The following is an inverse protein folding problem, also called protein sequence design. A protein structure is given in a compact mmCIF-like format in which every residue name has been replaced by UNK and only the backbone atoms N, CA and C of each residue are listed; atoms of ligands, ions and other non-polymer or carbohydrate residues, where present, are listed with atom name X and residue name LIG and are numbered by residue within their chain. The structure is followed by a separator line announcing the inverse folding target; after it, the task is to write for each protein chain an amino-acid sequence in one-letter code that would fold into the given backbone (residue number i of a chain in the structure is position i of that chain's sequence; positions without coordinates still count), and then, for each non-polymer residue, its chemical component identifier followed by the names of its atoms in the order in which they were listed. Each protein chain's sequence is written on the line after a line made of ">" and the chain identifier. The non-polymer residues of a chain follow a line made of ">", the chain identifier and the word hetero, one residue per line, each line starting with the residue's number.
data_IF_848306609881
#
_entry.id   IF_848306609881
#
_cell.length_a   1.000
_cell.length_b   1.000
_cell.length_c   1.000
_cell.angle_alpha   90.00
_cell.angle_beta   90.00
_cell.angle_gamma   90.00
#
_symmetry.space_group_name_H-M   'P 1'
#
loop_
_entity.id
_entity.type
_entity.pdbx_description
1 polymer ?
#
# COMPACT_ATOMS: atom_id res chain seq x y z
N UNK A 1 -11.40 -8.17 -14.59
CA UNK A 1 -12.89 -8.54 -15.11
C UNK A 1 -13.65 -9.21 -13.78
N UNK A 2 -12.94 -10.63 -13.28
CA UNK A 2 -13.71 -11.11 -12.47
C UNK A 2 -13.35 -10.77 -11.01
N UNK A 3 -12.33 -10.74 -10.83
CA UNK A 3 -11.83 -9.89 -9.32
C UNK A 3 -12.95 -8.88 -9.08
N UNK A 4 -13.17 -7.77 -10.29
CA UNK A 4 -14.53 -6.42 -10.06
C UNK A 4 -15.49 -7.11 -9.73
N UNK A 5 -16.65 -8.37 -10.50
CA UNK A 5 -17.19 -9.00 -9.97
C UNK A 5 -17.12 -9.81 -8.40
N UNK A 6 -16.29 -10.52 -8.37
CA UNK A 6 -16.12 -10.79 -7.00
C UNK A 6 -16.36 -9.74 -5.64
N UNK A 7 -15.54 -8.74 -6.24
CA UNK A 7 -15.67 -7.82 -5.06
C UNK A 7 -17.00 -6.71 -4.95
N UNK A 8 -17.83 -6.75 -5.82
CA UNK A 8 -19.10 -6.46 -6.14
C UNK A 8 -19.94 -7.15 -5.37
N UNK A 9 -20.05 -8.13 -5.76
CA UNK A 9 -20.91 -9.42 -4.65
C UNK A 9 -20.60 -9.55 -3.55
N UNK A 10 -18.93 -9.34 -2.86
CA UNK A 10 -19.13 -9.10 -1.38
C UNK A 10 -18.71 -7.82 -0.60
N UNK A 11 -18.84 -6.66 -1.45
CA UNK A 11 -19.36 -5.60 -1.10
C UNK A 11 -20.41 -4.86 -0.47
N UNK A 12 -21.10 -5.48 -1.85
CA UNK A 12 -22.80 -4.98 -1.45
C UNK A 12 -23.37 -6.13 -0.84
N UNK A 13 -24.11 -6.34 0.20
CA UNK A 13 -25.08 -6.83 1.14
C UNK A 13 -26.20 -6.11 1.54
N UNK A 14 -27.08 -6.55 1.26
CA UNK A 14 -28.15 -5.93 1.87
C UNK A 14 -28.48 -5.26 2.89
N UNK A 15 -27.65 -5.43 3.80
CA UNK A 15 -27.58 -4.71 5.09
C UNK A 15 -26.08 -3.80 5.28
N UNK A 16 -25.88 -3.32 4.44
CA UNK A 16 -24.64 -2.33 4.36
C UNK A 16 -23.76 -2.45 3.54
N UNK A 17 -22.58 -1.81 3.68
CA UNK A 17 -20.82 -2.41 2.78
C UNK A 17 -20.72 -2.64 3.83
N UNK A 18 -19.55 -4.09 3.12
CA UNK A 18 -18.94 -4.73 4.29
C UNK A 18 -17.24 -4.33 3.95
N UNK A 19 -16.78 -3.70 4.91
CA UNK A 19 -15.33 -3.02 5.17
C UNK A 19 -14.41 -3.92 5.63
N UNK A 20 -14.40 -5.68 5.49
CA UNK A 20 -13.15 -6.29 5.61
C UNK A 20 -12.22 -6.37 5.12
N UNK A 21 -11.05 -7.15 6.10
CA UNK A 21 -9.84 -7.19 5.66
C UNK A 21 -9.26 -7.09 4.45
N UNK A 22 -10.49 -8.70 4.17
CA UNK A 22 -10.28 -9.23 2.99
C UNK A 22 -11.09 -8.14 1.80
N UNK A 23 -11.36 -7.37 2.07
CA UNK A 23 -12.32 -6.55 0.95
C UNK A 23 -11.28 -5.57 0.85
N UNK A 24 -10.68 -5.25 1.89
CA UNK A 24 -9.61 -3.69 1.34
C UNK A 24 -8.61 -4.41 0.83
N UNK A 25 -7.67 -5.40 1.28
CA UNK A 25 -6.57 -6.71 0.71
C UNK A 25 -7.15 -6.39 -1.08
N UNK A 26 -8.48 -7.06 -1.24
CA UNK A 26 -9.10 -7.75 -2.61
C UNK A 26 -9.10 -6.02 -3.27
N UNK A 27 -9.37 -5.12 -2.52
CA UNK A 27 -9.16 -3.44 -3.45
C UNK A 27 -7.93 -2.96 -3.32
N UNK A 28 -7.25 -3.08 -2.57
CA UNK A 28 -5.67 -2.60 -3.22
C UNK A 28 -5.32 -3.78 -4.21
N UNK A 29 -4.81 -4.89 -4.35
CA UNK A 29 -4.91 -5.61 -5.36
C UNK A 29 -5.58 -5.44 -6.87
N UNK A 30 -6.49 -4.99 -6.97
CA UNK A 30 -7.18 -4.34 -7.88
C UNK A 30 -7.04 -3.30 -8.21
N UNK A 31 -6.35 -2.36 -7.46
CA UNK A 31 -5.47 -0.69 -7.79
C UNK A 31 -4.27 -1.02 -8.72
N UNK A 32 -4.07 -1.86 -7.50
CA UNK A 32 -2.39 -2.49 -8.08
C UNK A 32 -2.32 -3.24 -9.65
N UNK A 33 -2.90 -3.69 -9.78
CA UNK A 33 -3.41 -4.54 -10.84
C UNK A 33 -3.76 -3.44 -12.18
N UNK A 34 -4.62 -2.73 -11.84
CA UNK A 34 -4.98 -1.25 -13.07
C UNK A 34 -3.65 -0.64 -12.98
N UNK A 35 -3.17 -0.21 -12.01
CA UNK A 35 -1.85 0.92 -12.30
C UNK A 35 -0.57 -0.01 -13.01
N UNK A 36 -0.64 -1.61 -12.94
CA UNK A 36 0.39 -2.30 -13.70
C UNK A 36 -0.03 -2.24 -15.31
N UNK A 37 -1.18 -2.76 -15.52
CA UNK A 37 -1.87 -2.96 -16.58
C UNK A 37 -1.88 -1.55 -17.51
N UNK A 38 -2.49 -0.56 -16.92
CA UNK A 38 -1.96 0.51 -17.48
C UNK A 38 -0.66 1.23 -17.48
N UNK A 39 0.45 1.10 -16.70
CA UNK A 39 1.71 1.04 -16.87
C UNK A 39 2.46 0.31 -18.14
N UNK A 40 1.81 -1.39 -18.56
CA UNK A 40 2.12 -1.82 -19.20
C UNK A 40 1.50 -1.45 -20.57
N UNK A 41 0.39 -1.24 -20.67
CA UNK A 41 -0.11 -0.35 -22.46
C UNK A 41 0.93 0.55 -22.58
N UNK A 42 1.24 1.14 -21.63
CA UNK A 42 1.83 2.28 -21.84
C UNK A 42 3.23 1.90 -22.53
N UNK A 43 4.27 1.19 -22.23
CA UNK A 43 5.24 0.20 -22.67
C UNK A 43 5.30 -0.88 -22.64
N UNK A 44 5.37 -1.53 -23.80
CA UNK A 44 5.00 -2.92 -24.19
C UNK A 44 6.11 -3.56 -23.62
N UNK A 45 6.06 -4.36 -22.37
CA UNK A 45 6.95 -4.53 -21.25
C UNK A 45 6.47 -5.98 -20.13
N UNK A 46 6.21 -7.52 -21.25
CA UNK A 46 5.53 -8.07 -21.22
C UNK A 46 5.89 -8.75 -19.71
N UNK A 47 7.28 -8.65 -19.45
CA UNK A 47 7.51 -9.31 -17.84
C UNK A 47 6.92 -8.66 -16.68
N UNK A 48 6.22 -7.19 -16.93
CA UNK A 48 5.74 -6.55 -15.83
C UNK A 48 4.60 -7.31 -15.38
N UNK A 49 3.93 -8.20 -16.08
CA UNK A 49 2.56 -9.11 -15.69
C UNK A 49 2.82 -10.20 -14.86
N UNK A 50 4.00 -10.68 -15.38
CA UNK A 50 4.48 -12.28 -14.66
C UNK A 50 4.62 -12.01 -13.26
N UNK A 51 5.39 -10.73 -12.66
CA UNK A 51 5.23 -10.61 -11.09
C UNK A 51 4.16 -10.02 -10.12
N UNK A 52 2.97 -9.41 -11.25
CA UNK A 52 2.10 -8.81 -10.47
C UNK A 52 0.75 -10.21 -10.92
N UNK A 53 0.30 -10.84 -12.08
CA UNK A 53 -0.37 -12.12 -12.02
C UNK A 53 -0.42 -12.78 -10.71
N UNK A 54 0.29 -13.52 -10.40
CA UNK A 54 0.13 -14.24 -8.87
C UNK A 54 -0.32 -13.92 -7.94
N UNK A 55 0.45 -12.51 -7.46
CA UNK A 55 0.31 -11.68 -6.48
C UNK A 55 -1.52 -11.59 -6.63
N UNK A 56 -2.29 -11.23 -7.90
CA UNK A 56 -3.81 -11.00 -8.21
C UNK A 56 -4.52 -12.40 -8.11
N UNK A 57 -3.87 -13.58 -8.09
CA UNK A 57 -4.67 -14.79 -8.07
C UNK A 57 -4.43 -15.31 -7.10
N UNK A 58 -3.37 -14.66 -6.35
CA UNK A 58 -3.31 -15.70 -4.57
C UNK A 58 -4.68 -14.78 -4.10
N UNK A 59 -4.99 -13.20 -4.12
CA UNK A 59 -5.67 -12.11 -3.83
C UNK A 59 -7.59 -12.68 -3.92
N UNK A 60 -7.53 -13.23 -5.12
CA UNK A 60 -8.66 -13.55 -5.30
C UNK A 60 -9.11 -14.75 -4.73
N UNK A 61 -8.33 -15.96 -4.54
CA UNK A 61 -8.29 -17.01 -4.03
C UNK A 61 -8.58 -17.18 -2.39
N UNK A 62 -7.65 -15.98 -1.69
CA UNK A 62 -7.88 -15.58 -0.47
C UNK A 62 -9.12 -15.35 0.05
N UNK A 63 -10.16 -14.28 -1.25
CA UNK A 63 -10.92 -13.52 -0.96
C UNK A 63 -12.06 -14.73 -1.11
N UNK A 64 -11.99 -15.57 -1.58
CA UNK A 64 -13.15 -16.57 -1.71
C UNK A 64 -13.32 -17.50 -0.99
N UNK A 65 -12.32 -18.11 -0.31
CA UNK A 65 -12.15 -18.54 0.89
C UNK A 65 -12.32 -17.43 2.65
N UNK A 66 -11.87 -16.22 2.33
CA UNK A 66 -11.80 -15.39 3.24
C UNK A 66 -13.62 -15.57 4.18
N UNK A 67 -13.62 -15.74 5.34
CA UNK A 67 -14.52 -15.72 6.70
C UNK A 67 -15.58 -14.01 6.09
N UNK A 68 -16.36 -14.00 6.02
CA UNK A 68 -17.52 -12.76 5.94
C UNK A 68 -17.38 -12.68 7.27
N UNK A 69 -16.92 -11.94 8.12
CA UNK A 69 -17.29 -11.84 9.65
C UNK A 69 -18.22 -10.30 8.68
N UNK A 70 -19.24 -10.39 9.27
CA UNK A 70 -20.27 -9.31 9.17
C UNK A 70 -20.23 -8.44 10.21
N UNK A 71 -19.02 -7.95 10.88
CA UNK A 71 -19.65 -6.93 11.35
C UNK A 71 -20.05 -5.30 10.37
N UNK A 72 -20.98 -5.26 10.85
CA UNK A 72 -22.42 -4.52 10.18
C UNK A 72 -22.16 -3.24 10.75
N UNK A 73 -20.76 -2.84 10.06
CA UNK A 73 -20.70 -1.30 10.21
C UNK A 73 -21.21 -0.38 9.30
N UNK A 74 -22.38 0.77 10.10
CA UNK A 74 -22.75 1.75 9.04
C UNK A 74 -22.54 3.35 9.74
N UNK A 75 -21.12 3.22 9.10
CA UNK A 75 -20.56 4.62 9.29
C UNK A 75 -21.12 5.75 8.51
N UNK A 76 -21.32 7.34 8.94
CA UNK A 76 -21.39 8.15 7.85
C UNK A 76 -20.30 7.94 6.58
N UNK A 77 -21.30 7.54 5.68
CA UNK A 77 -20.96 7.83 4.31
C UNK A 77 -19.11 8.40 3.87
N UNK A 78 -19.46 9.87 4.94
CA UNK A 78 -17.68 10.40 4.63
C UNK A 78 -16.61 9.97 5.69
N UNK A 79 -17.08 9.14 6.54
CA UNK A 79 -16.05 8.27 7.74
C UNK A 79 -16.03 6.96 6.92
N UNK A 80 -16.73 6.39 6.13
CA UNK A 80 -16.33 5.20 5.56
C UNK A 80 -15.45 5.91 4.12
N UNK A 81 -15.76 6.36 3.36
CA UNK A 81 -14.87 6.91 2.43
C UNK A 81 -13.28 7.60 2.85
N UNK A 82 -13.52 7.77 4.04
CA UNK A 82 -12.16 8.22 4.65
C UNK A 82 -11.22 6.72 4.84
N UNK A 83 -12.21 6.30 5.51
CA UNK A 83 -11.41 4.64 6.19
C UNK A 83 -11.17 4.05 4.93
N UNK A 84 -11.65 3.94 4.14
CA UNK A 84 -11.47 3.44 2.65
C UNK A 84 -10.36 3.59 2.01
N UNK A 85 -10.00 5.20 1.55
CA UNK A 85 -8.58 6.22 1.09
C UNK A 85 -8.03 5.55 1.71
N UNK A 86 -7.94 5.55 3.22
CA UNK A 86 -7.10 5.58 4.05
C UNK A 86 -6.34 3.87 3.92
N UNK A 87 -7.25 2.69 3.70
CA UNK A 87 -6.79 1.58 3.75
C UNK A 87 -6.13 1.48 2.45
N UNK A 88 -6.91 1.91 1.00
CA UNK A 88 -5.90 1.98 0.15
C UNK A 88 -4.51 2.35 -0.04
N UNK A 89 -4.73 3.96 0.39
CA UNK A 89 -3.49 4.59 0.55
C UNK A 89 -2.21 3.72 1.23
N UNK A 90 -2.24 2.96 2.52
CA UNK A 90 -1.66 1.86 3.44
C UNK A 90 -1.35 1.01 1.97
N UNK A 91 -2.29 0.05 1.99
CA UNK A 91 -2.25 -1.11 0.87
C UNK A 91 -1.32 -0.57 -0.08
N UNK A 92 -1.29 0.23 -1.30
CA UNK A 92 -0.39 0.68 -1.77
C UNK A 92 1.02 0.71 -1.81
N UNK A 93 1.30 1.48 -0.58
CA UNK A 93 2.36 2.24 -0.23
C UNK A 93 3.29 1.00 0.67
N UNK A 94 2.34 -0.44 0.94
CA UNK A 94 2.75 -1.01 1.62
C UNK A 94 3.68 -2.19 0.27
N UNK A 95 2.87 -2.09 -0.94
CA UNK A 95 3.05 -2.59 -2.00
C UNK A 95 4.30 -2.01 -2.33
N UNK A 96 4.70 -1.11 -2.64
CA UNK A 96 5.84 0.00 -2.96
C UNK A 96 6.93 -0.37 -2.27
N UNK A 97 6.93 -0.36 -0.81
CA UNK A 97 7.96 -0.68 0.26
C UNK A 97 7.91 -2.09 -0.28
N UNK A 98 7.27 -3.08 -0.57
CA UNK A 98 7.67 -4.68 -0.96
C UNK A 98 8.58 -4.82 -2.14
N UNK A 99 8.07 -3.65 -3.10
CA UNK A 99 8.52 -3.88 -4.52
C UNK A 99 10.05 -2.81 -4.18
N UNK A 100 10.12 -2.03 -3.66
CA UNK A 100 11.48 -1.38 -3.06
C UNK A 100 12.63 -2.41 -2.28
N UNK A 101 12.62 -3.29 -1.78
CA UNK A 101 12.69 -4.56 -1.00
C UNK A 101 13.00 -5.34 -2.04
N UNK A 102 12.41 -5.32 -3.07
CA UNK A 102 12.79 -7.10 -3.78
C UNK A 102 13.59 -6.63 -5.10
N UNK A 103 13.34 -4.94 -5.15
CA UNK A 103 14.30 -4.22 -6.20
C UNK A 103 16.28 -4.05 -5.69
N UNK A 104 16.01 -4.10 -4.49
CA UNK A 104 17.14 -3.83 -3.58
C UNK A 104 18.22 -5.25 -3.75
N UNK A 105 17.43 -6.13 -3.39
CA UNK A 105 17.86 -7.60 -3.32
C UNK A 105 18.76 -8.24 -4.54
N UNK A 106 17.32 -7.69 -5.77
CA UNK A 106 17.77 -8.10 -7.04
C UNK A 106 19.40 -7.05 -7.44
N UNK A 107 19.19 -6.43 -6.89
CA UNK A 107 20.40 -5.32 -7.12
C UNK A 107 21.92 -5.83 -6.52
N UNK A 108 21.55 -5.94 -5.31
CA UNK A 108 22.72 -7.02 -4.71
C UNK A 108 22.89 -8.28 -5.34
N UNK A 109 22.26 -9.28 -5.66
CA UNK A 109 22.17 -9.97 -6.49
C UNK A 109 23.23 -9.79 -7.89
N UNK A 110 22.90 -9.11 -9.01
CA UNK A 110 23.74 -8.76 -9.29
C UNK A 110 25.05 -8.43 -9.20
N UNK A 111 25.20 -7.53 -8.21
CA UNK A 111 26.41 -7.07 -7.64
C UNK A 111 27.44 -8.34 -7.53
N UNK A 112 27.03 -9.23 -6.95
CA UNK A 112 27.49 -10.10 -6.21
C UNK A 112 27.70 -11.70 -7.52
N UNK A 113 27.49 -10.83 -8.86
CA UNK A 113 27.04 -12.23 -9.76
C UNK A 113 26.70 -13.48 -9.69
N UNK A 114 26.05 -13.93 -8.60
CA UNK A 114 25.44 -14.87 -8.74
C UNK A 114 23.84 -14.92 -9.43
N UNK A 115 24.49 -15.27 -10.83
CA UNK A 115 23.20 -15.24 -11.79
C UNK A 115 22.21 -16.37 -11.51
N UNK A 116 21.48 -16.61 -10.90
CA UNK A 116 20.51 -17.65 -10.81
C UNK A 116 19.34 -17.47 -11.69
N UNK A 117 19.09 -18.28 -12.55
CA UNK A 117 18.47 -19.05 -13.76
C UNK A 117 17.02 -18.16 -13.59
N UNK A 118 16.38 -18.14 -12.42
CA UNK A 118 15.49 -17.50 -11.81
C UNK A 118 15.71 -15.51 -12.18
N UNK A 119 16.12 -15.02 -12.10
CA UNK A 119 16.28 -13.82 -12.28
C UNK A 119 16.64 -13.29 -13.51
N UNK A 120 16.64 -13.98 -14.72
CA UNK A 120 16.60 -14.43 -16.11
C UNK A 120 14.49 -14.04 -16.45
N UNK A 121 14.11 -14.25 -15.78
CA UNK A 121 12.84 -14.71 -15.67
C UNK A 121 11.89 -12.92 -15.48
N UNK A 122 12.57 -12.28 -14.46
CA UNK A 122 12.09 -11.08 -13.81
C UNK A 122 12.42 -9.94 -14.82
N UNK A 123 11.28 -9.07 -14.85
CA UNK A 123 11.90 -7.94 -15.45
C UNK A 123 12.85 -7.17 -15.44
N UNK A 124 13.33 -6.31 -16.07
CA UNK A 124 14.45 -5.10 -16.43
C UNK A 124 13.87 -4.53 -15.01
N UNK A 125 15.17 -4.24 -14.49
CA UNK A 125 15.06 -3.48 -12.68
C UNK A 125 14.73 -2.09 -12.95
N UNK A 126 14.62 -1.40 -14.25
CA UNK A 126 14.60 -0.01 -14.49
C UNK A 126 12.91 -0.36 -14.36
N UNK A 127 12.00 -0.89 -15.19
CA UNK A 127 10.98 -1.21 -15.27
C UNK A 127 9.98 -1.47 -13.90
N UNK A 128 10.65 -2.13 -13.02
CA UNK A 128 10.50 -2.50 -11.82
C UNK A 128 10.59 -1.38 -10.95
N UNK A 129 11.46 -0.51 -11.01
CA UNK A 129 11.58 0.73 -10.21
C UNK A 129 10.87 2.00 -10.73
N UNK A 130 10.24 1.67 -11.95
CA UNK A 130 9.25 3.00 -12.41
C UNK A 130 7.73 2.73 -11.91
N UNK A 131 7.43 0.95 -11.77
CA UNK A 131 6.84 0.84 -11.26
C UNK A 131 6.48 1.05 -9.65
N UNK A 132 7.52 0.92 -8.69
CA UNK A 132 7.62 1.02 -7.49
C UNK A 132 7.30 2.55 -7.51
N UNK A 133 8.17 3.35 -8.34
CA UNK A 133 7.26 4.97 -8.16
C UNK A 133 5.74 5.01 -8.93
N UNK A 134 5.99 4.68 -9.31
CA UNK A 134 4.55 4.78 -9.56
C UNK A 134 3.02 3.98 -9.02
N UNK A 135 3.21 3.17 -7.38
CA UNK A 135 2.68 3.02 -6.64
C UNK A 135 2.76 3.73 -5.20
N UNK A 136 4.19 4.45 -5.49
CA UNK A 136 4.83 5.44 -4.30
C UNK A 136 3.77 6.41 -4.77
N UNK A 137 3.76 7.21 -6.01
CA UNK A 137 3.28 8.31 -6.34
C UNK A 137 1.22 8.05 -6.11
N UNK A 138 0.88 7.20 -6.69
CA UNK A 138 -0.43 6.90 -6.14
C UNK A 138 -0.36 6.60 -4.53
N UNK A 139 -0.36 6.19 -4.08
CA UNK A 139 0.16 5.85 -2.52
C UNK A 139 -0.33 6.60 -1.86
N UNK A 140 1.35 8.43 -2.13
CA UNK A 140 1.18 9.59 -1.62
C UNK A 140 -0.37 10.49 -2.46
N UNK A 141 -0.89 10.39 -3.14
CA UNK A 141 -1.86 10.99 -3.61
C UNK A 141 -3.01 10.77 -2.59
N UNK A 142 -2.94 9.60 -2.74
CA UNK A 142 -4.36 8.62 -1.46
C UNK A 142 -4.13 8.82 -0.21
N UNK A 143 -2.91 9.39 0.08
CA UNK A 143 -2.52 9.49 1.68
C UNK A 143 -3.11 11.00 1.58
N UNK A 144 -2.54 11.88 0.79
CA UNK A 144 -2.91 13.25 1.07
C UNK A 144 -4.46 12.87 0.85
N UNK A 145 -5.38 12.64 -0.08
CA UNK A 145 -6.88 12.54 0.48
C UNK A 145 -7.05 12.63 1.70
N UNK A 146 -6.35 11.23 1.94
CA UNK A 146 -6.87 10.70 3.42
C UNK A 146 -6.72 11.89 4.24
N UNK A 147 -5.53 12.43 4.33
CA UNK A 147 -5.18 13.11 5.86
C UNK A 147 -6.47 14.55 5.21
N UNK A 148 -6.67 15.13 4.33
CA UNK A 148 -7.49 15.73 4.09
C UNK A 148 -8.81 15.87 4.32
N UNK A 149 -9.12 14.53 4.19
CA UNK A 149 -10.91 13.68 4.89
C UNK A 149 -10.54 13.34 6.25
N UNK A 150 -9.16 13.44 6.64
CA UNK A 150 -8.88 12.73 8.14
C UNK A 150 -9.96 14.64 8.68
N UNK A 151 -8.75 15.57 8.46
CA UNK A 151 -8.65 16.61 8.91
C UNK A 151 -10.45 17.56 8.82
N UNK A 152 -10.93 17.18 7.43
CA UNK A 152 -12.36 17.90 7.22
C UNK A 152 -13.55 17.13 8.33
N UNK A 153 -13.45 15.72 8.26
CA UNK A 153 -14.52 14.79 8.70
C UNK A 153 -14.48 14.05 10.57
N UNK A 154 -13.16 14.41 10.89
CA UNK A 154 -12.71 13.37 12.10
C UNK A 154 -13.17 14.92 13.27
N UNK A 155 -14.10 15.58 13.52
CA UNK A 155 -14.10 16.20 15.03
C UNK A 155 -13.61 15.52 15.87
N UNK A 156 -12.30 16.28 16.29
CA UNK A 156 -11.54 15.53 17.60
C UNK A 156 -10.49 15.06 17.34
N UNK A 157 -9.91 14.69 15.90
CA UNK A 157 -8.39 14.39 15.60
C UNK A 157 -7.24 15.01 16.52
N UNK A 158 -7.20 16.12 16.72
CA UNK A 158 -6.62 16.44 18.51
C UNK A 158 -6.92 16.04 19.30
N UNK A 159 -7.49 15.20 19.74
CA UNK A 159 -8.09 14.34 20.87
C UNK A 159 -6.76 13.32 21.43
N UNK A 160 -5.93 13.59 22.74
CA UNK A 160 -4.42 13.34 22.98
C UNK A 160 -4.50 11.73 22.31
N UNK A 161 -5.53 11.02 22.09
CA UNK A 161 -5.48 9.44 21.83
C UNK A 161 -5.53 9.27 20.07
N UNK A 162 -5.80 10.32 19.33
CA UNK A 162 -5.64 10.29 17.93
C UNK A 162 -4.44 10.96 17.34
N UNK A 163 -4.52 12.38 18.29
CA UNK A 163 -3.01 13.17 18.27
C UNK A 163 -1.61 12.25 17.44
N UNK A 164 -1.43 11.32 18.25
CA UNK A 164 0.10 10.31 18.05
C UNK A 164 0.01 9.80 16.86
N UNK A 165 -1.15 9.69 16.17
CA UNK A 165 -1.59 8.78 15.08
C UNK A 165 -1.32 9.62 13.68
N UNK A 166 -2.27 10.78 14.04
CA UNK A 166 -2.25 11.96 12.48
C UNK A 166 -0.87 12.21 12.83
N UNK A 167 -0.04 12.73 13.58
CA UNK A 167 1.61 13.39 13.63
C UNK A 167 1.97 12.48 12.79
N UNK A 168 2.17 11.04 13.38
CA UNK A 168 3.11 9.60 12.63
C UNK A 168 2.82 9.84 11.25
N UNK A 169 1.16 10.47 10.97
CA UNK A 169 0.91 9.85 9.15
C UNK A 169 1.45 10.84 8.27
N UNK A 170 1.34 12.24 9.20
CA UNK A 170 1.49 13.23 8.29
C UNK A 170 3.26 13.58 8.22
N UNK A 171 4.18 12.86 9.62
CA UNK A 171 5.78 12.84 9.37
C UNK A 171 6.09 11.59 8.43
N UNK A 172 5.06 10.23 8.18
CA UNK A 172 5.39 9.38 7.24
C UNK A 172 5.45 10.26 5.67
N UNK A 173 3.67 10.95 5.66
CA UNK A 173 3.81 11.78 4.44
C UNK A 173 4.96 12.45 4.06
N UNK A 174 5.38 13.32 4.87
CA UNK A 174 6.28 14.49 4.78
C UNK A 174 7.86 13.52 4.15
N UNK A 175 7.95 12.49 4.23
CA UNK A 175 9.62 11.37 4.02
C UNK A 175 9.15 10.74 2.64
N UNK A 176 7.80 11.06 2.53
CA UNK A 176 7.43 9.97 1.23
C UNK A 176 7.69 11.28 0.36
N UNK A 177 6.80 12.50 0.11
CA UNK A 177 7.34 13.90 -0.25
C UNK A 177 8.57 14.25 -0.47
N UNK A 178 9.04 14.24 0.39
CA UNK A 178 10.66 14.74 0.38
C UNK A 178 11.24 13.35 -0.58
N UNK A 179 10.92 12.56 -0.42
CA UNK A 179 11.40 11.07 -1.76
C UNK A 179 11.11 11.23 -3.08
N UNK A 180 9.38 11.58 -3.18
CA UNK A 180 9.52 12.10 -4.82
C UNK A 180 10.26 13.36 -5.30
N UNK A 181 9.83 14.46 -4.48
CA UNK A 181 10.68 15.72 -4.47
C UNK A 181 12.52 15.28 -5.46
N UNK A 182 13.03 14.38 -4.11
CA UNK A 182 14.48 13.88 -4.50
C UNK A 182 14.22 12.97 -5.30
N UNK A 183 13.47 12.31 -6.21
CA UNK A 183 13.83 11.34 -7.11
C UNK A 183 13.38 12.75 -8.13
N UNK A 184 12.68 13.53 -8.56
CA UNK A 184 12.71 14.75 -9.47
C UNK A 184 13.66 15.27 -9.21
N UNK A 185 14.36 15.90 -8.27
CA UNK A 185 15.49 16.70 -8.48
C UNK A 185 16.64 16.05 -8.40
N UNK A 186 17.15 15.35 -7.91
CA UNK A 186 18.15 15.05 -7.80
C UNK A 186 18.65 13.34 -8.22
N UNK A 187 17.31 13.09 -8.75
CA UNK A 187 17.70 11.62 -9.31
C UNK A 187 17.76 10.79 -8.51
N UNK A 188 17.15 10.65 -7.10
CA UNK A 188 17.00 9.81 -6.41
C UNK A 188 16.73 8.21 -6.86
N UNK A 189 17.57 7.33 -6.52
CA UNK A 189 17.27 5.56 -7.23
C UNK A 189 17.97 4.44 -6.50
N UNK A 190 17.59 3.40 -6.44
CA UNK A 190 18.42 2.40 -5.73
C UNK A 190 17.92 2.23 -4.23
N UNK A 191 19.21 1.69 -4.00
CA UNK A 191 19.27 1.92 -2.23
C UNK A 191 19.06 2.82 -1.53
N UNK A 192 19.04 4.07 -2.25
CA UNK A 192 18.56 5.37 -1.52
C UNK A 192 17.05 5.28 -1.19
N UNK A 193 16.19 5.55 -2.34
CA UNK A 193 15.15 5.17 -2.93
C UNK A 193 14.24 4.30 -2.06
N UNK A 194 15.03 3.13 -1.88
CA UNK A 194 14.75 1.86 -0.86
C UNK A 194 14.19 2.00 0.30
N UNK A 195 15.21 2.94 1.35
CA UNK A 195 15.66 3.27 2.56
C UNK A 195 14.34 4.21 2.77
N UNK A 196 14.58 5.47 2.06
CA UNK A 196 12.99 6.28 1.97
C UNK A 196 11.77 5.46 2.14
N UNK A 197 11.50 4.84 1.18
CA UNK A 197 10.01 4.10 0.94
C UNK A 197 10.09 2.59 2.14
N UNK A 198 10.72 2.32 2.82
CA UNK A 198 10.89 1.64 3.92
C UNK A 198 10.50 2.39 5.18
N UNK A 199 11.97 3.51 5.66
CA UNK A 199 11.18 4.31 6.81
C UNK A 199 9.78 5.31 6.55
N UNK A 200 9.68 5.52 5.60
CA UNK A 200 8.35 6.22 5.04
C UNK A 200 7.11 5.10 5.91
N UNK A 201 6.98 3.87 5.24
CA UNK A 201 6.47 3.28 5.64
C UNK A 201 6.60 2.68 7.20
N UNK A 202 7.05 2.12 7.21
CA UNK A 202 7.23 2.11 8.89
C UNK A 202 6.93 2.66 9.95
N UNK A 203 6.62 3.91 9.46
CA UNK A 203 6.37 5.42 10.32
C UNK A 203 4.72 5.16 10.18
N UNK A 204 4.16 5.03 8.97
CA UNK A 204 3.03 4.75 8.56
C UNK A 204 2.49 3.44 9.14
N UNK A 205 3.07 1.98 9.28
CA UNK A 205 2.82 1.47 10.02
C UNK A 205 2.46 1.56 11.39
N UNK A 206 3.38 2.21 12.32
CA UNK A 206 3.44 2.45 13.76
C UNK A 206 2.52 3.50 14.03
N UNK A 207 2.23 4.42 12.85
CA UNK A 207 0.95 5.05 13.24
C UNK A 207 -0.44 4.04 13.61
N UNK A 208 -0.64 3.14 12.68
CA UNK A 208 -1.29 2.27 12.85
C UNK A 208 -1.49 1.28 14.03
N UNK A 209 -0.87 0.42 14.23
CA UNK A 209 -0.09 -0.45 15.16
C UNK A 209 0.24 0.29 16.28
N UNK A 210 1.22 1.54 16.49
CA UNK A 210 1.93 1.58 17.74
C UNK A 210 1.36 1.90 18.69
N UNK A 211 0.47 2.78 18.91
CA UNK A 211 -0.01 2.92 20.47
C UNK A 211 -0.47 1.62 21.10
N UNK A 212 -0.98 0.84 20.30
CA UNK A 212 -1.90 -0.81 20.72
C UNK A 212 -0.47 -1.52 21.12
N UNK A 213 0.56 -1.41 20.72
CA UNK A 213 2.11 -2.27 20.93
C UNK A 213 3.02 -1.51 22.21
N UNK A 214 2.80 -0.12 22.21
CA UNK A 214 3.52 0.62 23.17
C UNK A 214 3.19 -0.03 24.28
N UNK A 215 1.94 0.42 24.24
CA UNK A 215 1.17 0.28 25.54
C UNK A 215 1.12 -1.33 25.92
N UNK A 216 0.74 -2.53 24.84
CA UNK A 216 1.04 -3.87 25.33
C UNK A 216 2.31 -4.54 25.79
N UNK A 217 3.31 -3.27 25.28
CA UNK A 217 4.97 -4.20 25.57
C UNK A 217 5.44 -3.17 27.24
N UNK A 218 4.80 -2.16 27.71
CA UNK A 218 4.90 -1.58 29.11
C UNK A 218 3.94 -2.18 29.95
N UNK A 219 2.87 -3.03 29.44
CA UNK A 219 1.76 -3.92 30.31
C UNK A 219 2.59 -5.24 30.60
N UNK A 220 3.56 -5.89 29.71
CA UNK A 220 3.87 -7.23 29.40
C UNK A 220 4.98 -6.63 30.73
N UNK A 221 5.78 -5.89 31.01
CA UNK A 221 6.78 -5.24 31.62
C UNK A 221 6.63 -4.56 33.30
N UNK A 222 5.27 -5.14 33.78
CA UNK A 222 5.15 -4.38 34.90
C UNK A 222 4.29 -6.02 35.63
#
# INVERSE_FOLDING_TARGET
>A
MFQASMLSMTMHTPQGISLSVFTIASLTTLTVTIIAVLSSIKKSSEGLLVLILPITILSVLITQFAPVDHIIWRPPTEIAVHVLVSALAYGILMVAALQSLLLSYQEYQLRHHRQKRLLKALPSLQTMERLMFEFLVAGVVLLTFSLLSGFLFLENMFAQHLLHKTVLSVVAWSVFAVLLVGHWTRGWRGMMAMRWIVTGFLLLALSYFGWRLAINLLIIKT
#
